data_IF_230206674680
#
_entry.id   IF_230206674680
#
_cell.length_a   1.000
_cell.length_b   1.000
_cell.length_c   1.000
_cell.angle_alpha   90.00
_cell.angle_beta   90.00
_cell.angle_gamma   90.00
#
_symmetry.space_group_name_H-M   'P 1'
#
loop_
_entity.id
_entity.type
_entity.pdbx_description
1 polymer ?
#
# COMPACT_ATOMS: atom_id res chain seq x y z
N UNK A 1 21.85 6.23 -4.84
CA UNK A 1 21.94 4.91 -3.82
C UNK A 1 22.95 4.44 -3.71
N UNK A 2 23.81 4.06 -5.25
CA UNK A 2 24.91 3.43 -5.26
C UNK A 2 26.21 3.81 -5.09
N UNK A 3 26.09 5.22 -4.31
CA UNK A 3 27.29 5.98 -4.29
C UNK A 3 28.01 4.54 -2.84
N UNK A 4 29.20 4.60 -3.23
CA UNK A 4 30.15 3.78 -1.83
C UNK A 4 30.44 4.16 -0.96
N UNK A 5 30.56 5.20 -0.36
CA UNK A 5 30.70 6.29 0.77
C UNK A 5 29.15 6.93 1.08
N UNK A 6 27.73 6.59 0.32
CA UNK A 6 27.06 7.16 0.85
C UNK A 6 26.19 6.88 2.08
N UNK A 7 26.61 7.74 3.23
CA UNK A 7 26.06 7.20 4.72
C UNK A 7 24.71 6.76 4.57
N UNK A 8 23.92 6.67 5.99
CA UNK A 8 22.47 5.78 5.84
C UNK A 8 21.60 6.80 5.86
N UNK A 9 21.95 7.85 6.89
CA UNK A 9 21.30 9.61 7.07
C UNK A 9 21.21 10.63 5.95
N UNK A 10 22.11 10.26 5.25
CA UNK A 10 22.03 11.13 3.76
C UNK A 10 20.94 9.79 2.34
N UNK A 11 20.85 8.74 2.51
CA UNK A 11 19.92 8.54 1.67
C UNK A 11 18.76 8.03 2.06
N UNK A 12 18.79 8.17 3.37
CA UNK A 12 17.22 8.44 4.18
C UNK A 12 16.46 10.16 3.61
N UNK A 13 17.72 11.32 3.79
CA UNK A 13 17.45 12.50 3.03
C UNK A 13 16.94 12.47 1.75
N UNK A 14 18.00 12.12 0.89
CA UNK A 14 17.55 11.27 -0.49
C UNK A 14 16.13 10.71 -0.55
N UNK A 15 15.89 9.68 -0.02
CA UNK A 15 14.34 9.22 -0.16
C UNK A 15 13.12 9.91 0.55
N UNK A 16 13.58 11.29 1.08
CA UNK A 16 12.63 12.09 1.87
C UNK A 16 12.46 13.02 0.45
N UNK A 17 13.31 13.57 -0.17
CA UNK A 17 13.60 14.56 -1.62
C UNK A 17 12.46 14.25 -2.53
N UNK A 18 12.82 12.66 -2.41
CA UNK A 18 11.92 11.79 -4.10
C UNK A 18 10.61 12.16 -3.69
N UNK A 19 10.28 11.43 -2.02
CA UNK A 19 8.70 11.82 -1.94
C UNK A 19 7.88 12.35 -2.02
N UNK A 20 8.90 13.77 -1.04
CA UNK A 20 8.23 14.88 -1.61
C UNK A 20 8.02 15.56 -2.54
N UNK A 21 8.85 15.13 -3.86
CA UNK A 21 8.88 15.74 -4.99
C UNK A 21 7.35 14.85 -6.15
N UNK A 22 7.36 13.33 -5.63
CA UNK A 22 6.14 12.64 -6.16
C UNK A 22 5.38 12.94 -5.55
N UNK A 23 4.95 13.57 -4.34
CA UNK A 23 3.77 13.48 -3.44
C UNK A 23 3.18 15.16 -4.09
N UNK A 24 4.20 15.99 -3.97
CA UNK A 24 4.03 17.36 -4.59
C UNK A 24 3.46 17.63 -5.84
N UNK A 25 3.95 16.76 -6.90
CA UNK A 25 3.29 16.40 -8.52
C UNK A 25 1.75 15.83 -8.08
N UNK A 26 1.43 14.70 -7.29
CA UNK A 26 0.13 14.29 -6.89
C UNK A 26 -0.88 14.85 -6.39
N UNK A 27 -0.48 16.31 -6.17
CA UNK A 27 -1.20 16.93 -4.88
C UNK A 27 -1.55 18.58 -5.77
N UNK A 28 -0.55 18.83 -6.78
CA UNK A 28 -1.35 19.69 -7.47
C UNK A 28 -3.01 19.87 -8.33
N UNK A 29 -2.90 20.49 -8.72
CA UNK A 29 -4.39 20.71 -9.69
C UNK A 29 -4.08 19.45 -11.14
N UNK A 30 -2.96 20.18 -11.77
CA UNK A 30 -2.19 19.13 -12.96
C UNK A 30 -2.29 18.05 -12.59
N UNK A 31 -2.91 16.97 -13.45
CA UNK A 31 -3.03 15.48 -13.53
C UNK A 31 -1.67 14.90 -13.40
N UNK A 32 -1.50 14.00 -12.45
CA UNK A 32 -0.01 13.09 -12.79
C UNK A 32 0.06 12.09 -13.87
N UNK A 33 -0.21 12.24 -15.34
CA UNK A 33 -0.14 11.01 -16.46
C UNK A 33 1.34 10.08 -16.19
N UNK A 34 1.31 9.02 -15.90
CA UNK A 34 2.24 8.34 -15.83
C UNK A 34 2.91 7.78 -17.03
N UNK A 35 4.27 8.29 -17.13
CA UNK A 35 5.14 8.48 -18.31
C UNK A 35 4.94 7.00 -19.04
N UNK A 36 4.90 6.17 -18.32
CA UNK A 36 4.76 4.40 -18.70
C UNK A 36 3.69 3.60 -19.30
N UNK A 37 2.32 3.82 -18.52
CA UNK A 37 1.01 3.02 -18.65
C UNK A 37 -0.03 4.54 -19.20
N UNK A 38 0.64 5.68 -19.69
CA UNK A 38 -0.46 6.57 -19.48
C UNK A 38 -1.28 7.10 -18.46
N UNK A 39 -1.87 5.73 -17.41
CA UNK A 39 -2.50 6.50 -16.27
C UNK A 39 -2.92 7.58 -15.52
N UNK A 40 -3.72 8.22 -15.06
CA UNK A 40 -3.44 9.50 -14.04
C UNK A 40 -3.60 8.90 -12.22
N UNK A 41 -2.15 9.60 -11.86
CA UNK A 41 -2.11 9.27 -10.39
C UNK A 41 -3.13 10.55 -9.69
N UNK A 42 -3.75 10.28 -8.92
CA UNK A 42 -4.13 10.83 -7.91
C UNK A 42 -3.56 10.62 -6.54
N UNK A 43 -4.04 11.63 -5.49
CA UNK A 43 -3.28 11.26 -4.32
C UNK A 43 -3.96 10.20 -3.43
N UNK A 44 -2.49 9.77 -2.45
CA UNK A 44 -3.41 8.88 -1.63
C UNK A 44 -3.37 9.15 -0.37
N UNK A 45 -3.87 8.81 0.42
CA UNK A 45 -4.24 9.22 2.16
C UNK A 45 -4.15 8.23 3.01
N UNK A 46 -4.11 8.26 4.33
CA UNK A 46 -4.70 6.87 5.21
C UNK A 46 -5.65 7.90 5.53
N UNK A 47 -6.40 6.00 6.09
CA UNK A 47 -7.82 6.20 7.08
C UNK A 47 -7.85 5.63 7.96
N UNK A 48 -8.40 5.27 9.30
CA UNK A 48 -8.43 4.08 10.12
C UNK A 48 -7.81 3.27 10.10
N UNK A 49 -8.43 2.29 8.94
CA UNK A 49 -7.92 1.24 8.54
C UNK A 49 -7.84 0.72 7.36
N UNK A 50 -7.66 1.73 6.05
CA UNK A 50 -7.71 1.88 4.96
C UNK A 50 -7.03 2.57 4.32
N UNK A 51 -6.64 2.37 3.17
CA UNK A 51 -5.81 3.66 1.99
C UNK A 51 -6.76 4.10 1.08
N UNK A 52 -6.55 4.97 0.76
CA UNK A 52 -7.40 5.46 -0.36
C UNK A 52 -6.88 6.48 -1.51
N UNK A 53 -7.21 6.03 -2.52
CA UNK A 53 -6.77 7.02 -3.89
C UNK A 53 -7.57 7.65 -4.48
N UNK A 54 -7.32 8.67 -3.71
CA UNK A 54 -8.57 10.13 -4.53
C UNK A 54 -8.07 10.64 -5.97
N UNK A 55 -8.88 10.06 -6.87
CA UNK A 55 -8.46 10.47 -8.19
C UNK A 55 -9.89 11.43 -8.39
N UNK A 56 -10.66 12.06 -7.93
CA UNK A 56 -11.21 12.53 -8.02
C UNK A 56 -11.70 14.09 -8.72
N UNK A 57 -10.52 14.83 -8.17
CA UNK A 57 -9.78 15.95 -8.96
C UNK A 57 -8.96 16.11 -10.30
N UNK A 58 -9.40 15.20 -10.76
CA UNK A 58 -8.57 14.92 -11.94
C UNK A 58 -10.22 14.19 -13.43
N UNK A 59 -10.96 14.39 -13.15
CA UNK A 59 -12.27 13.47 -13.93
C UNK A 59 -12.37 14.66 -14.87
N UNK A 60 -11.47 15.35 -15.63
CA UNK A 60 -11.58 16.38 -16.46
C UNK A 60 -10.87 16.28 -17.92
N UNK A 61 -9.70 14.94 -17.15
CA UNK A 61 -9.16 14.06 -18.91
C UNK A 61 -9.31 12.59 -18.51
N UNK A 62 -9.49 12.52 -19.72
CA UNK A 62 -9.76 11.15 -19.78
C UNK A 62 -8.59 9.76 -19.01
N UNK A 63 -9.18 9.15 -18.03
CA UNK A 63 -8.25 7.84 -17.64
C UNK A 63 -9.24 6.51 -18.42
N UNK A 64 -8.43 5.87 -18.64
CA UNK A 64 -8.87 5.06 -20.00
C UNK A 64 -9.52 3.61 -19.00
N UNK A 65 -9.30 3.86 -17.91
CA UNK A 65 -10.20 2.37 -16.63
C UNK A 65 -11.88 3.25 -16.50
N UNK A 66 -11.72 4.79 -16.61
CA UNK A 66 -13.00 5.14 -16.06
C UNK A 66 -13.38 5.19 -17.25
N UNK A 67 -13.26 5.38 -18.59
CA UNK A 67 -14.29 4.94 -19.69
C UNK A 67 -15.30 4.11 -19.94
N UNK A 68 -14.10 3.05 -20.33
CA UNK A 68 -14.83 1.38 -19.98
C UNK A 68 -16.24 1.19 -18.84
N UNK A 69 -15.55 1.82 -18.08
CA UNK A 69 -16.50 1.48 -16.65
C UNK A 69 -18.17 2.49 -16.88
N UNK A 70 -17.80 3.43 -17.28
CA UNK A 70 -18.69 4.62 -17.66
C UNK A 70 -19.55 4.08 -18.68
N UNK A 71 -18.83 3.36 -19.75
CA UNK A 71 -19.62 3.13 -21.33
C UNK A 71 -20.43 1.67 -20.40
N UNK A 72 -20.09 0.73 -19.54
CA UNK A 72 -20.75 -0.24 -19.06
C UNK A 72 -21.90 -0.50 -17.78
N UNK A 73 -21.90 1.28 -17.77
CA UNK A 73 -22.57 1.51 -16.44
C UNK A 73 -23.72 2.94 -17.17
N UNK A 74 -23.63 3.12 -18.46
CA UNK A 74 -24.28 4.10 -19.08
C UNK A 74 -26.09 3.65 -19.15
N UNK A 75 -25.93 1.95 -18.56
CA UNK A 75 -27.11 1.63 -19.00
C UNK A 75 -27.87 1.20 -17.04
N UNK A 76 -27.44 1.72 -16.20
CA UNK A 76 -28.07 1.67 -14.78
C UNK A 76 -27.85 2.90 -14.27
N UNK A 77 -29.04 3.05 -13.67
CA UNK A 77 -28.60 4.56 -12.83
C UNK A 77 -28.25 4.50 -11.66
N UNK A 78 -27.10 3.80 -12.02
CA UNK A 78 -26.19 3.57 -10.67
C UNK A 78 -24.94 4.72 -10.90
N UNK A 79 -24.58 5.62 -10.17
CA UNK A 79 -23.54 6.40 -10.23
C UNK A 79 -22.59 5.38 -9.20
N UNK A 80 -21.98 4.36 -10.15
CA UNK A 80 -20.53 3.74 -9.23
C UNK A 80 -19.50 5.24 -9.40
N UNK A 81 -19.52 5.55 -7.62
CA UNK A 81 -17.78 6.08 -7.41
C UNK A 81 -17.06 4.76 -7.51
N UNK A 82 -16.27 5.24 -8.72
CA UNK A 82 -15.08 3.89 -8.30
C UNK A 82 -14.35 4.01 -6.90
N UNK A 83 -14.16 2.63 -6.33
CA UNK A 83 -13.65 2.29 -5.29
C UNK A 83 -12.55 2.93 -5.25
N UNK A 84 -12.27 4.27 -4.33
CA UNK A 84 -11.77 4.87 -3.35
C UNK A 84 -10.45 4.22 -2.57
N UNK A 85 -10.97 3.07 -2.12
CA UNK A 85 -9.85 2.12 -0.81
C UNK A 85 -9.27 1.49 -2.30
N UNK A 86 -7.90 1.25 -1.67
CA UNK A 86 -7.10 0.35 -2.01
C UNK A 86 -7.19 -1.20 -1.69
N UNK A 87 -7.94 -2.14 -2.35
CA UNK A 87 -7.57 -3.41 -1.64
C UNK A 87 -6.13 -4.31 -1.32
N UNK A 88 -5.93 -4.72 -0.09
CA UNK A 88 -4.82 -5.28 0.15
C UNK A 88 -4.34 -6.07 -1.21
N UNK A 89 -5.47 -6.99 -1.67
CA UNK A 89 -4.86 -8.35 -2.98
C UNK A 89 -4.05 -7.30 -3.83
N UNK A 90 -4.88 -6.27 -4.06
CA UNK A 90 -4.85 -5.37 -5.47
C UNK A 90 -3.53 -4.30 -5.13
N UNK A 91 -3.22 -3.95 -3.72
CA UNK A 91 -2.05 -3.69 -3.38
C UNK A 91 -0.71 -4.23 -3.66
N UNK A 92 -1.08 -5.70 -3.21
CA UNK A 92 0.44 -6.34 -3.23
C UNK A 92 0.93 -6.98 -4.51
N UNK A 93 -0.51 -7.16 -5.48
CA UNK A 93 -0.02 -7.21 -7.13
C UNK A 93 0.74 -5.80 -7.45
N UNK A 94 0.43 -4.57 -7.38
CA UNK A 94 1.21 -3.32 -7.40
C UNK A 94 2.37 -3.23 -7.02
N UNK A 95 2.90 -3.69 -5.53
CA UNK A 95 4.06 -3.68 -5.03
C UNK A 95 5.08 -5.03 -5.85
N UNK A 96 4.33 -5.87 -5.83
CA UNK A 96 4.95 -7.07 -6.43
C UNK A 96 5.49 -6.48 -8.31
N UNK A 97 4.70 -5.82 -9.04
CA UNK A 97 4.93 -5.14 -10.26
C UNK A 97 6.17 -4.38 -10.38
N UNK A 98 6.60 -3.75 -9.01
CA UNK A 98 7.67 -2.41 -8.82
C UNK A 98 8.83 -3.15 -9.90
N UNK A 99 9.75 -2.16 -10.57
CA UNK A 99 11.10 -2.56 -10.80
C UNK A 99 12.26 -2.60 -9.64
N UNK A 100 13.24 -3.03 -9.98
CA UNK A 100 14.47 -3.31 -8.96
C UNK A 100 14.72 -2.10 -9.09
N UNK A 101 15.24 -0.67 -9.92
CA UNK A 101 15.32 0.28 -10.05
C UNK A 101 14.18 1.09 -9.06
N UNK A 102 13.23 1.10 -9.31
CA UNK A 102 12.37 1.71 -8.52
C UNK A 102 12.45 1.59 -7.39
N UNK A 103 12.26 0.52 -6.67
CA UNK A 103 12.78 0.35 -5.21
C UNK A 103 14.06 0.15 -4.62
N UNK A 104 15.24 1.17 -5.75
CA UNK A 104 16.65 1.57 -5.25
C UNK A 104 16.40 2.73 -4.56
N UNK A 105 15.58 3.49 -5.57
CA UNK A 105 15.05 4.79 -5.00
C UNK A 105 14.40 4.88 -3.98
N UNK A 106 13.68 4.22 -3.68
CA UNK A 106 12.79 4.38 -2.54
C UNK A 106 13.33 3.66 -0.97
N UNK A 107 14.33 2.97 -1.44
CA UNK A 107 15.49 2.12 -0.07
C UNK A 107 14.39 1.76 0.73
N UNK A 108 13.92 0.40 0.42
CA UNK A 108 13.41 -0.44 1.29
C UNK A 108 14.24 -1.30 1.53
N UNK A 109 14.30 -1.75 2.75
CA UNK A 109 15.09 -3.21 2.78
C UNK A 109 15.06 -4.38 2.66
N UNK A 110 13.77 -4.41 1.55
CA UNK A 110 14.01 -5.90 0.84
C UNK A 110 12.55 -5.37 -0.11
N UNK A 111 12.10 -5.74 -0.89
CA UNK A 111 11.21 -5.83 -2.22
C UNK A 111 9.85 -5.54 -1.32
N UNK A 112 8.96 -4.22 -2.16
CA UNK A 112 7.88 -3.72 -1.33
C UNK A 112 7.04 -4.71 -1.13
N UNK A 113 6.44 -5.80 -1.81
CA UNK A 113 5.28 -6.75 -1.91
C UNK A 113 5.44 -7.80 -0.33
N UNK A 114 6.88 -7.87 -0.32
CA UNK A 114 7.61 -8.91 1.33
C UNK A 114 7.18 -8.20 2.70
N UNK A 115 6.71 -6.58 2.45
CA UNK A 115 6.37 -5.80 3.52
C UNK A 115 4.62 -6.07 4.20
N UNK A 116 4.27 -6.91 3.52
CA UNK A 116 2.53 -7.38 3.52
C UNK A 116 3.22 -8.77 4.15
N UNK A 117 2.04 -8.86 5.02
CA UNK A 117 1.57 -9.87 5.61
C UNK A 117 0.62 -11.08 4.66
N UNK A 118 1.59 -11.93 4.19
CA UNK A 118 1.00 -12.71 3.22
C UNK A 118 0.90 -14.20 4.30
N UNK A 119 1.24 -14.51 5.11
CA UNK A 119 1.86 -15.64 6.15
C UNK A 119 2.15 -15.00 7.78
N UNK A 120 1.55 -16.07 8.23
CA UNK A 120 1.91 -15.38 9.94
C UNK A 120 2.22 -16.63 10.76
N UNK A 121 3.59 -16.03 10.91
CA UNK A 121 4.31 -17.38 11.62
C UNK A 121 3.68 -17.62 13.06
N UNK A 122 3.53 -18.72 13.29
CA UNK A 122 3.29 -18.89 14.70
C UNK A 122 4.01 -19.11 15.71
N UNK A 123 3.76 -18.57 17.01
CA UNK A 123 5.35 -18.59 18.01
C UNK A 123 5.35 -20.32 18.73
N UNK A 124 6.26 -20.66 18.65
CA UNK A 124 6.33 -21.87 19.27
C UNK A 124 5.37 -21.74 21.22
N UNK A 125 5.13 -22.96 21.71
CA UNK A 125 4.57 -23.06 22.90
C UNK A 125 5.70 -22.15 24.18
N UNK A 126 6.72 -22.28 24.06
CA UNK A 126 7.57 -21.93 24.78
C UNK A 126 7.84 -20.09 25.39
N UNK A 127 7.38 -19.63 23.97
CA UNK A 127 6.76 -18.36 23.87
C UNK A 127 5.50 -17.46 24.08
N UNK A 128 4.31 -19.04 24.21
CA UNK A 128 2.97 -19.08 24.66
C UNK A 128 2.90 -19.69 25.38
N UNK A 129 3.51 -19.34 27.10
CA UNK A 129 2.91 -20.85 27.85
C UNK A 129 1.55 -20.37 28.52
N UNK A 130 0.81 -21.80 28.58
CA UNK A 130 -0.76 -21.89 28.94
C UNK A 130 -0.17 -21.93 30.99
N UNK A 131 -0.90 -21.29 31.46
CA UNK A 131 -0.91 -21.37 32.98
C UNK A 131 -2.05 -21.90 32.91
N UNK A 132 -1.79 -23.21 34.38
CA UNK A 132 -3.27 -23.88 35.37
C UNK A 132 -3.60 -23.48 36.11
N UNK A 133 -5.43 -23.30 36.15
CA UNK A 133 -5.75 -22.89 37.16
C UNK A 133 -6.91 -24.15 37.69
N UNK A 134 -7.35 -23.78 38.68
CA UNK A 134 -7.88 -24.76 39.22
C UNK A 134 -7.90 -26.21 39.34
N UNK A 135 -6.02 -26.28 40.12
CA UNK A 135 -5.21 -27.54 40.11
C UNK A 135 -5.01 -28.43 39.17
N UNK A 136 -4.46 -27.52 38.18
CA UNK A 136 -4.52 -28.13 37.04
C UNK A 136 -5.52 -29.05 36.10
N UNK A 137 -6.68 -29.03 36.65
CA UNK A 137 -8.14 -29.38 35.62
C UNK A 137 -8.58 -28.22 34.28
N UNK A 138 -7.97 -27.21 34.70
CA UNK A 138 -8.16 -25.89 33.66
C UNK A 138 -6.60 -25.21 33.44
N UNK A 139 -6.98 -24.81 32.13
CA UNK A 139 -5.71 -24.10 31.66
C UNK A 139 -6.53 -22.42 31.17
N UNK A 140 -5.44 -21.61 31.52
CA UNK A 140 -6.04 -20.01 31.31
C UNK A 140 -5.02 -20.00 29.94
N UNK A 141 -5.55 -19.43 28.83
CA UNK A 141 -5.00 -19.27 27.37
C UNK A 141 -3.87 -18.11 27.40
N UNK A 142 -2.76 -17.60 27.07
CA UNK A 142 -2.16 -16.98 26.89
C UNK A 142 -3.01 -15.79 25.44
N UNK A 143 -3.15 -14.53 25.89
CA UNK A 143 -3.77 -13.68 24.80
C UNK A 143 -3.56 -13.70 23.07
N UNK A 144 -2.54 -14.49 23.00
CA UNK A 144 -1.89 -14.81 21.84
C UNK A 144 -2.22 -16.42 21.42
N UNK A 145 -3.25 -17.15 22.12
CA UNK A 145 -3.57 -18.35 21.75
C UNK A 145 -4.67 -18.00 21.56
N UNK A 146 -5.44 -17.11 21.88
CA UNK A 146 -7.07 -16.92 21.86
C UNK A 146 -7.20 -16.54 20.00
N UNK A 147 -7.71 -17.36 19.24
CA UNK A 147 -8.44 -17.55 17.79
C UNK A 147 -9.52 -16.62 17.37
#
# INVERSE_FOLDING_TARGET
MRGPKLEHLKKIEILKKIVKRCNSMGGTRLAVVCSRCGCINGMVKKKQMKIVHDRARVADSADCSLEECRLAISHTKANMTLPLNLDPKRVYELLKNMYDEDCELLYPNDRPEKLMFTSIIVPPTSIRPSVFVDGGTQSNENDTQRD
#
